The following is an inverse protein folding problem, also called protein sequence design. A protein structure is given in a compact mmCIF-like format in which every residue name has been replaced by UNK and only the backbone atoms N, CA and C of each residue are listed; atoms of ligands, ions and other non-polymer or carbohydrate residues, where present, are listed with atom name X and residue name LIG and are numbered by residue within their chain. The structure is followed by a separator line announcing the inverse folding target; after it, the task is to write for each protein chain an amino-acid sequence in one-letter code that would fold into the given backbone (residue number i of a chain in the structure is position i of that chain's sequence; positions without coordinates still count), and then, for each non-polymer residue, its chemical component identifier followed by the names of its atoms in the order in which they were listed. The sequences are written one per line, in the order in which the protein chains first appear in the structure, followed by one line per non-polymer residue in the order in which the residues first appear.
data_IF_455660277459
#
_entry.id   IF_455660277459
#
_cell.length_a   1.000
_cell.length_b   1.000
_cell.length_c   1.000
_cell.angle_alpha   90.00
_cell.angle_beta   90.00
_cell.angle_gamma   90.00
#
_symmetry.space_group_name_H-M   'P 1'
#
loop_
_entity.id
_entity.type
_entity.pdbx_description
1 polymer ?
#
# COMPACT_ATOMS: atom_id res chain seq x y z
N UNK A 1 1.07 -13.16 23.62
CA UNK A 1 0.28 -12.60 21.88
C UNK A 1 -0.40 -13.31 22.03
N UNK A 2 -1.26 -12.49 21.55
CA UNK A 2 -2.86 -12.50 21.20
C UNK A 2 -2.96 -12.76 19.18
N UNK A 3 -3.92 -13.17 18.77
CA UNK A 3 -4.52 -13.40 17.75
C UNK A 3 -3.79 -11.75 16.61
N UNK A 4 -4.72 -11.26 17.50
CA UNK A 4 -4.52 -9.80 16.78
C UNK A 4 -3.31 -8.86 16.66
N UNK A 5 -2.27 -8.79 18.06
CA UNK A 5 -1.32 -8.87 17.84
C UNK A 5 0.19 -9.23 16.71
N UNK A 6 -0.27 -10.67 16.18
CA UNK A 6 0.48 -12.03 15.54
C UNK A 6 -0.13 -10.98 14.08
N UNK A 7 -1.05 -10.27 13.69
CA UNK A 7 -1.82 -10.18 12.09
C UNK A 7 -1.46 -8.66 12.45
N UNK A 8 -1.32 -7.76 13.31
CA UNK A 8 -0.69 -6.73 13.43
C UNK A 8 0.66 -6.10 12.99
N UNK A 9 1.77 -7.46 13.29
CA UNK A 9 3.14 -7.69 13.00
C UNK A 9 3.07 -8.00 11.57
N UNK A 10 2.09 -9.17 11.09
CA UNK A 10 2.14 -9.06 9.60
C UNK A 10 1.79 -7.23 8.83
N UNK A 11 0.97 -6.38 9.39
CA UNK A 11 1.00 -5.65 9.30
C UNK A 11 1.88 -4.40 8.55
N UNK A 12 3.24 -4.87 10.25
CA UNK A 12 4.17 -3.90 10.32
C UNK A 12 5.24 -4.49 9.39
N UNK A 13 5.71 -5.60 9.38
CA UNK A 13 6.61 -6.40 8.19
C UNK A 13 6.09 -6.00 6.67
N UNK A 14 5.11 -6.11 6.67
CA UNK A 14 4.53 -5.54 4.94
C UNK A 14 4.99 -4.27 4.55
N UNK A 15 5.10 -3.14 5.09
CA UNK A 15 5.37 -1.47 4.57
C UNK A 15 6.83 -1.89 4.71
N UNK A 16 7.47 -2.55 5.38
CA UNK A 16 9.19 -2.32 5.33
C UNK A 16 9.75 -3.42 4.57
N UNK A 17 9.02 -4.36 4.25
CA UNK A 17 9.66 -5.21 3.01
C UNK A 17 9.44 -4.22 1.67
N UNK A 18 8.41 -3.80 1.40
CA UNK A 18 7.93 -3.19 0.14
C UNK A 18 8.77 -1.95 -0.12
N UNK A 19 9.43 -1.09 1.21
CA UNK A 19 10.36 -0.16 0.87
C UNK A 19 11.58 -0.64 0.99
N UNK A 20 12.04 -1.92 1.62
CA UNK A 20 13.28 -2.44 1.17
C UNK A 20 13.48 -2.57 -0.31
N UNK A 21 12.72 -3.43 -1.04
CA UNK A 21 12.54 -3.89 -2.11
C UNK A 21 12.83 -2.53 -2.93
N UNK A 22 12.34 -1.41 -3.29
CA UNK A 22 12.66 -0.36 -4.46
C UNK A 22 14.12 0.47 -3.77
N UNK A 23 14.59 0.44 -2.23
CA UNK A 23 15.45 0.96 -1.72
C UNK A 23 16.62 0.06 -2.65
N UNK A 24 16.34 -1.13 -2.40
CA UNK A 24 17.48 -1.80 -2.96
C UNK A 24 17.42 -2.21 -4.32
N UNK A 25 16.56 -1.81 -4.83
CA UNK A 25 16.35 -1.66 -6.60
C UNK A 25 17.03 -0.45 -6.81
N UNK A 26 17.30 0.73 -6.64
CA UNK A 26 18.40 1.24 -6.37
C UNK A 26 19.68 1.13 -6.44
N UNK A 27 20.36 0.25 -5.31
CA UNK A 27 21.19 -0.77 -4.91
C UNK A 27 22.05 -1.39 -6.27
N UNK A 28 20.69 -2.51 -6.42
CA UNK A 28 21.28 -3.55 -7.09
C UNK A 28 21.12 -3.69 -8.49
N UNK A 29 20.09 -2.29 -9.25
CA UNK A 29 19.79 -2.06 -10.56
C UNK A 29 20.51 -1.12 -11.06
N UNK A 30 21.57 -1.05 -11.61
CA UNK A 30 22.98 0.40 -12.25
C UNK A 30 22.09 1.50 -13.02
N UNK A 31 20.80 0.04 -13.94
CA UNK A 31 19.85 0.96 -14.86
C UNK A 31 18.56 1.64 -14.22
N UNK A 32 18.38 1.48 -13.20
CA UNK A 32 17.14 2.05 -12.14
C UNK A 32 17.58 3.71 -11.93
N UNK A 33 16.95 3.93 -12.12
CA UNK A 33 17.25 5.32 -11.29
C UNK A 33 15.79 5.82 -10.34
N UNK A 34 16.31 6.28 -9.36
CA UNK A 34 14.85 6.71 -8.15
C UNK A 34 14.00 7.48 -8.54
N UNK A 35 14.25 8.51 -9.28
CA UNK A 35 14.08 9.85 -9.77
C UNK A 35 12.98 9.21 -11.00
N UNK A 36 13.73 8.80 -12.22
CA UNK A 36 13.06 8.94 -13.58
C UNK A 36 12.05 7.46 -13.36
N UNK A 37 12.68 6.30 -12.51
CA UNK A 37 11.56 4.95 -13.07
C UNK A 37 10.67 4.64 -11.68
N UNK A 38 9.75 4.42 -11.95
CA UNK A 38 8.57 3.72 -11.18
C UNK A 38 9.08 2.41 -10.31
N UNK A 39 8.19 2.34 -8.78
CA UNK A 39 8.49 1.06 -8.21
C UNK A 39 7.99 -0.07 -8.82
N UNK A 40 7.06 0.31 -9.73
CA UNK A 40 6.71 -1.24 -10.33
C UNK A 40 7.60 -1.48 -11.26
N UNK A 41 8.19 -0.80 -12.10
CA UNK A 41 9.10 -1.05 -13.02
C UNK A 41 10.14 -2.07 -12.63
N UNK A 42 10.60 -2.24 -11.28
CA UNK A 42 11.45 -3.43 -10.67
C UNK A 42 10.84 -5.37 -10.88
N UNK A 43 9.63 -4.85 -11.50
CA UNK A 43 8.62 -6.32 -11.30
C UNK A 43 7.90 -6.36 -12.98
N UNK A 44 8.43 -4.72 -13.49
CA UNK A 44 7.97 -5.43 -14.88
C UNK A 44 8.55 -6.60 -15.96
N UNK A 45 7.60 -7.00 -16.61
CA UNK A 45 8.12 -8.33 -17.64
C UNK A 45 9.64 -8.03 -18.26
N UNK A 46 9.96 -8.98 -17.84
CA UNK A 46 11.46 -9.09 -18.18
C UNK A 46 12.91 -8.16 -17.75
N UNK A 47 12.08 -7.50 -16.54
CA UNK A 47 13.18 -6.24 -16.19
C UNK A 47 14.17 -7.89 -15.12
N UNK A 48 15.48 -7.09 -15.33
CA UNK A 48 16.71 -7.53 -14.30
C UNK A 48 16.37 -7.76 -12.74
N UNK A 49 16.47 -8.95 -12.50
CA UNK A 49 16.58 -9.28 -11.28
C UNK A 49 14.75 -9.54 -10.67
N UNK A 50 13.84 -9.63 -12.04
CA UNK A 50 12.28 -9.49 -11.38
C UNK A 50 11.87 -10.54 -10.87
N UNK A 51 12.62 -11.93 -10.24
CA UNK A 51 12.24 -13.17 -9.43
C UNK A 51 12.32 -12.22 -8.04
N UNK A 52 13.21 -11.54 -7.48
CA UNK A 52 14.05 -10.87 -6.76
C UNK A 52 12.57 -9.99 -6.00
N UNK A 53 12.37 -8.87 -6.78
CA UNK A 53 11.53 -8.05 -6.19
C UNK A 53 10.37 -8.42 -6.28
N UNK A 54 10.05 -9.75 -7.06
CA UNK A 54 8.87 -10.07 -6.73
C UNK A 54 8.59 -11.17 -5.70
N UNK A 55 9.77 -11.88 -4.78
CA UNK A 55 9.32 -12.36 -3.20
C UNK A 55 9.29 -11.21 -2.19
N UNK A 56 10.17 -9.91 -2.60
CA UNK A 56 9.40 -9.10 -1.47
C UNK A 56 7.96 -8.03 -1.74
N UNK A 57 7.71 -7.75 -3.45
CA UNK A 57 6.05 -7.50 -3.22
C UNK A 57 5.19 -8.66 -2.73
N UNK A 58 5.12 -9.76 -3.58
CA UNK A 58 4.18 -10.92 -3.06
C UNK A 58 4.03 -11.03 -1.44
N UNK A 59 5.01 -11.31 -0.94
CA UNK A 59 5.43 -11.05 0.70
C UNK A 59 4.86 -10.48 1.48
N UNK A 60 4.89 -8.75 0.74
CA UNK A 60 4.40 -8.03 1.54
C UNK A 60 2.80 -7.42 1.06
N UNK A 61 2.67 -8.16 -0.30
CA UNK A 61 1.05 -7.75 -0.16
C UNK A 61 0.31 -9.04 0.31
N UNK A 62 0.62 -10.27 0.63
CA UNK A 62 0.11 -11.23 1.12
C UNK A 62 0.14 -11.02 2.94
N UNK A 63 1.01 -10.15 3.75
CA UNK A 63 1.22 -9.94 5.17
C UNK A 63 0.45 -8.53 4.90
N UNK A 64 0.20 -7.53 4.37
CA UNK A 64 -0.82 -7.09 4.66
C UNK A 64 -2.00 -7.39 4.12
N UNK A 65 -2.82 -7.96 3.47
CA UNK A 65 -3.78 -8.76 3.32
C UNK A 65 -4.55 -9.26 4.44
N UNK A 66 -3.39 -10.48 5.22
CA UNK A 66 -3.55 -11.02 6.55
C UNK A 66 -4.07 -9.80 7.28
N UNK A 67 -3.26 -8.85 7.80
CA UNK A 67 -3.34 -7.48 8.22
C UNK A 67 -5.02 -7.28 8.45
N UNK A 68 -5.20 -7.15 7.13
CA UNK A 68 -6.25 -6.43 6.40
C UNK A 68 -7.60 -7.42 7.07
N UNK A 69 -7.81 -8.66 7.38
CA UNK A 69 -8.44 -9.81 6.98
C UNK A 69 -8.87 -9.78 8.91
N UNK A 70 -7.79 -9.61 9.84
CA UNK A 70 -8.00 -9.24 11.28
C UNK A 70 -8.23 -7.73 11.77
N UNK A 71 -8.30 -6.67 10.62
CA UNK A 71 -8.18 -5.28 11.01
C UNK A 71 -9.71 -4.81 11.60
N UNK A 72 -10.57 -5.39 11.46
CA UNK A 72 -12.01 -5.05 12.22
C UNK A 72 -12.09 -4.92 13.86
N UNK A 73 -11.77 -6.63 14.22
CA UNK A 73 -11.34 -6.84 15.10
C UNK A 73 -10.34 -6.71 15.90
N UNK A 74 -9.35 -5.85 15.64
CA UNK A 74 -8.34 -5.90 15.72
C UNK A 74 -8.48 -4.28 16.72
N UNK A 75 -9.60 -3.53 15.77
CA UNK A 75 -9.99 -1.98 16.45
C UNK A 75 -10.78 -2.03 17.07
N UNK A 76 -10.67 -1.25 17.97
CA UNK A 76 -11.76 -1.24 19.30
C UNK A 76 -12.54 -2.15 19.86
N UNK A 77 -11.89 -3.35 19.69
CA UNK A 77 -12.40 -4.37 20.46
C UNK A 77 -13.19 -5.04 18.99
N UNK A 78 -13.42 -4.59 17.61
CA UNK A 78 -14.48 -5.27 16.74
C UNK A 78 -15.54 -4.22 17.05
N UNK A 79 -16.07 -3.45 17.62
CA UNK A 79 -16.60 -2.59 17.57
C UNK A 79 -17.15 -1.87 16.95
N UNK A 80 -18.13 -1.01 16.31
CA UNK A 80 -18.24 -0.30 14.88
C UNK A 80 -18.51 -0.63 13.77
N UNK A 81 -18.16 0.16 12.90
CA UNK A 81 -18.89 -0.12 11.11
C UNK A 81 -17.29 -1.24 10.81
N UNK A 82 -18.18 -2.03 9.43
CA UNK A 82 -17.41 -2.48 8.98
C UNK A 82 -16.98 -2.35 7.70
N UNK A 83 -17.56 -0.75 7.22
CA UNK A 83 -17.24 -0.09 5.85
C UNK A 83 -15.66 -0.08 5.68
N UNK A 84 -14.85 0.52 6.35
CA UNK A 84 -13.11 0.55 6.73
C UNK A 84 -13.01 -0.68 6.60
N UNK A 85 -13.00 -1.69 7.38
CA UNK A 85 -12.10 -2.76 7.27
C UNK A 85 -12.63 -3.62 6.02
N UNK A 86 -13.59 -3.35 4.97
CA UNK A 86 -13.79 -4.43 4.17
C UNK A 86 -13.15 -3.34 2.67
N UNK A 87 -13.09 -2.09 2.89
CA UNK A 87 -12.56 -1.45 1.61
C UNK A 87 -10.71 -2.24 2.01
N UNK A 88 -10.13 -1.70 2.90
CA UNK A 88 -9.02 -2.45 3.29
C UNK A 88 -9.34 -3.72 2.69
N UNK A 89 -9.98 -4.69 2.90
CA UNK A 89 -9.52 -5.97 2.26
C UNK A 89 -9.89 -5.86 1.08
N UNK A 90 -10.82 -5.19 0.40
CA UNK A 90 -11.09 -4.78 -1.16
C UNK A 90 -9.42 -4.25 -1.56
N UNK A 91 -9.26 -3.30 -1.27
CA UNK A 91 -7.54 -3.14 -1.55
C UNK A 91 -6.85 -3.73 -1.55
N UNK A 92 -6.34 -4.65 -0.51
CA UNK A 92 -5.65 -5.88 -0.31
C UNK A 92 -5.87 -7.19 -1.70
N UNK A 93 -6.96 -7.13 -1.85
CA UNK A 93 -7.24 -8.70 -3.38
C UNK A 93 -6.42 -7.62 -4.46
N UNK A 94 -7.27 -6.42 -4.85
CA UNK A 94 -6.68 -6.17 -6.11
C UNK A 94 -4.89 -5.61 -5.66
N UNK A 95 -4.18 -5.56 -4.77
CA UNK A 95 -3.15 -5.78 -4.64
C UNK A 95 -2.68 -7.27 -5.15
N UNK A 96 -2.77 -7.87 -4.38
CA UNK A 96 -2.68 -9.55 -4.51
C UNK A 96 -2.50 -9.63 -5.80
N UNK A 97 -4.15 -9.35 -6.53
CA UNK A 97 -3.88 -9.54 -8.12
C UNK A 97 -3.01 -8.76 -9.14
N UNK A 98 -2.59 -7.38 -8.57
CA UNK A 98 -1.43 -7.09 -9.11
C UNK A 98 -0.07 -7.75 -9.39
N UNK A 99 0.35 -8.20 -7.92
CA UNK A 99 1.65 -8.88 -7.50
C UNK A 99 1.81 -10.18 -8.79
N UNK A 100 0.58 -11.04 -8.71
CA UNK A 100 0.68 -11.67 -9.30
C UNK A 100 0.39 -12.45 -10.71
N UNK A 101 -0.49 -11.23 -11.23
CA UNK A 101 -1.43 -11.57 -12.37
C UNK A 101 -0.70 -10.85 -13.28
N UNK A 102 -1.00 -9.05 -12.87
CA UNK A 102 -0.80 -7.84 -13.68
C UNK A 102 0.34 -6.93 -13.52
N UNK A 103 2.30 -7.59 -13.85
CA UNK A 103 2.94 -7.25 -14.15
C UNK A 103 3.11 -6.01 -15.29
N UNK A 104 3.67 -4.78 -15.04
CA UNK A 104 4.15 -4.22 -16.07
C UNK A 104 4.68 -4.77 -17.06
N UNK A 105 4.14 -3.80 -18.56
CA UNK A 105 4.81 -4.10 -19.57
C UNK A 105 6.16 -4.37 -19.65
N UNK A 106 6.82 -4.79 -20.64
CA UNK A 106 8.57 -4.73 -20.74
C UNK A 106 8.69 -3.58 -20.79
N UNK A 107 9.63 -2.87 -19.91
CA UNK A 107 10.38 -1.29 -19.99
C UNK A 107 10.02 -0.43 -18.82
N UNK A 108 8.80 -0.92 -18.15
CA UNK A 108 7.66 -0.36 -17.30
C UNK A 108 6.90 0.42 -17.81
N UNK A 109 6.43 0.22 -19.01
CA UNK A 109 5.69 0.54 -20.02
C UNK A 109 3.60 0.20 -19.66
N UNK A 110 3.28 0.37 -20.29
CA UNK A 110 1.02 0.50 -20.20
C UNK A 110 1.02 0.61 -21.21
N UNK A 111 1.19 -0.63 -22.47
CA UNK A 111 0.77 -0.65 -23.53
C UNK A 111 -0.27 -1.88 -24.11
N UNK A 112 0.45 -2.92 -23.56
CA UNK A 112 -0.68 -3.84 -23.61
C UNK A 112 -1.77 -4.01 -22.58
N UNK A 113 -2.83 -4.69 -22.93
CA UNK A 113 -3.99 -4.92 -21.46
C UNK A 113 -2.98 -5.16 -20.19
N UNK A 114 -2.32 -6.05 -20.25
CA UNK A 114 -2.08 -6.34 -18.86
C UNK A 114 -1.54 -5.10 -18.07
N UNK A 115 -0.79 -4.47 -18.69
CA UNK A 115 -0.23 -3.04 -18.30
C UNK A 115 -1.37 -1.82 -17.52
N UNK A 116 -2.34 -2.17 -19.16
CA UNK A 116 -3.70 -1.21 -18.39
C UNK A 116 -3.97 -1.70 -17.41
N UNK A 117 -4.28 -2.93 -16.97
CA UNK A 117 -5.04 -3.86 -16.11
C UNK A 117 -4.01 -3.36 -14.50
N UNK A 118 -2.83 -3.39 -14.64
CA UNK A 118 -1.81 -3.06 -13.60
C UNK A 118 -2.31 -1.86 -13.12
N UNK A 119 -2.35 -0.73 -13.97
CA UNK A 119 -2.41 0.70 -13.52
C UNK A 119 -4.07 0.90 -13.09
N UNK A 120 -4.66 0.33 -13.63
CA UNK A 120 -6.54 0.03 -13.54
C UNK A 120 -6.34 0.02 -11.98
N UNK A 121 -5.83 -1.79 -11.28
CA UNK A 121 -5.89 -2.01 -10.04
C UNK A 121 -5.26 -1.25 -9.07
N UNK A 122 -4.23 -0.92 -9.16
CA UNK A 122 -3.38 -0.02 -8.53
C UNK A 122 -4.20 1.46 -8.38
N UNK A 123 -4.57 2.13 -9.29
CA UNK A 123 -5.11 2.95 -8.34
C UNK A 123 -6.41 2.71 -7.99
N UNK A 124 -7.34 1.86 -8.17
CA UNK A 124 -8.43 1.33 -7.22
C UNK A 124 -8.04 1.07 -6.21
N UNK A 125 -7.10 0.37 -6.13
CA UNK A 125 -6.36 -0.24 -4.70
C UNK A 125 -5.97 0.86 -3.96
N UNK A 126 -5.49 2.03 -4.44
CA UNK A 126 -4.99 3.61 -3.66
C UNK A 126 -6.90 4.24 -3.27
N UNK A 127 -7.44 4.35 -4.16
CA UNK A 127 -8.87 5.06 -3.71
C UNK A 127 -9.47 4.51 -2.79
N UNK A 128 -9.44 2.84 -2.61
CA UNK A 128 -10.11 1.98 -1.90
C UNK A 128 -9.59 2.23 -0.72
N UNK A 129 -8.33 1.97 -0.20
CA UNK A 129 -7.15 2.52 1.06
C UNK A 129 -7.90 3.85 1.30
N UNK A 130 -7.60 4.84 0.33
CA UNK A 130 -7.81 6.46 0.75
C UNK A 130 -9.53 5.80 1.53
N UNK A 131 -10.45 5.59 0.99
CA UNK A 131 -11.98 5.62 1.18
C UNK A 131 -12.30 4.54 2.61
N UNK A 132 -11.00 3.79 2.85
CA UNK A 132 -10.87 3.44 3.87
C UNK A 132 -10.38 4.01 5.03
N UNK A 133 -9.65 4.90 5.01
CA UNK A 133 -9.12 6.30 5.95
C UNK A 133 -10.18 6.78 6.34
N UNK A 134 -10.96 7.23 5.44
CA UNK A 134 -11.98 7.76 6.07
C UNK A 134 -12.80 7.65 6.20
N UNK A 135 -13.42 6.42 6.41
CA UNK A 135 -14.27 5.34 7.00
C UNK A 135 -14.16 5.25 8.23
N UNK A 136 -12.99 4.95 8.61
CA UNK A 136 -11.86 4.62 10.02
C UNK A 136 -11.91 5.80 11.12
N UNK A 137 -12.18 6.89 10.06
CA UNK A 137 -12.03 8.13 10.92
C UNK A 137 -13.72 8.40 11.40
N UNK A 138 -14.81 8.25 10.59
CA UNK A 138 -15.70 8.30 10.61
C UNK A 138 -16.19 6.93 12.20
N UNK A 139 -15.41 5.62 12.29
CA UNK A 139 -15.64 5.13 13.43
C UNK A 139 -15.67 5.17 14.10
N UNK A 140 -14.26 6.32 14.25
CA UNK A 140 -13.44 6.33 15.44
C UNK A 140 -13.04 7.39 16.05
N UNK A 141 -13.70 8.48 15.06
CA UNK A 141 -13.50 9.78 15.76
C UNK A 141 -14.34 10.22 17.29
N UNK A 142 -15.22 9.69 17.67
CA UNK A 142 -15.50 9.79 18.60
C UNK A 142 -15.69 8.47 19.94
N UNK A 143 -14.45 7.44 19.70
CA UNK A 143 -14.63 6.64 20.79
C UNK A 143 -13.07 6.95 21.44
N UNK A 144 -13.19 6.90 22.77
CA UNK A 144 -12.00 7.17 23.43
C UNK A 144 -10.99 6.58 23.33
N UNK A 145 -9.88 7.30 23.55
CA UNK A 145 -8.31 6.61 23.10
C UNK A 145 -7.89 6.25 21.52
N UNK A 146 -8.90 6.56 20.76
CA UNK A 146 -8.65 6.56 19.26
C UNK A 146 -9.02 7.76 18.56
N UNK A 147 -9.31 8.65 19.30
CA UNK A 147 -9.87 9.86 18.18
C UNK A 147 -8.67 10.90 17.73
N UNK A 148 -7.07 10.30 18.51
CA UNK A 148 -5.86 10.56 17.65
C UNK A 148 -5.43 10.15 16.37
N UNK A 149 -5.96 8.95 16.76
CA UNK A 149 -5.28 7.96 15.78
C UNK A 149 -6.79 8.34 14.47
N UNK A 150 -7.92 8.40 14.81
CA UNK A 150 -9.06 8.55 13.76
C UNK A 150 -8.45 9.67 13.17
N UNK A 151 -7.82 10.88 13.79
CA UNK A 151 -7.50 12.37 13.07
C UNK A 151 -6.61 11.78 11.96
N UNK A 152 -5.47 11.52 12.95
CA UNK A 152 -4.84 10.90 12.01
C UNK A 152 -4.83 9.90 10.79
N UNK A 153 -5.82 9.47 10.66
CA UNK A 153 -6.33 8.56 9.24
C UNK A 153 -6.78 10.07 8.09
N UNK A 154 -7.85 10.60 9.05
CA UNK A 154 -7.85 11.97 8.05
C UNK A 154 -7.15 12.53 7.27
N UNK A 155 -6.25 12.93 7.81
CA UNK A 155 -4.96 14.08 7.65
C UNK A 155 -4.06 13.03 6.40
N UNK A 156 -4.23 11.45 6.83
CA UNK A 156 -3.87 10.63 5.89
C UNK A 156 -4.31 10.23 4.48
N UNK A 157 -5.63 10.28 5.00
CA UNK A 157 -6.42 10.38 3.77
C UNK A 157 -6.47 11.86 2.56
N UNK A 158 -6.22 12.49 3.32
CA UNK A 158 -5.87 14.21 2.49
C UNK A 158 -4.53 14.32 1.59
N UNK A 159 -3.86 13.96 2.54
CA UNK A 159 -2.41 13.81 1.91
C UNK A 159 -2.51 12.91 1.04
N UNK A 160 -2.54 11.62 1.12
CA UNK A 160 -2.21 10.89 -0.07
C UNK A 160 -3.11 10.76 -1.14
N UNK A 161 -4.73 11.29 -0.79
CA UNK A 161 -5.21 12.10 -2.64
C UNK A 161 -4.81 12.98 -3.17
N UNK A 162 -4.09 13.57 -2.85
CA UNK A 162 -2.97 15.06 -2.99
C UNK A 162 -1.64 14.51 -3.53
N UNK A 163 -1.16 13.00 -3.16
CA UNK A 163 -0.17 12.35 -3.72
C UNK A 163 -0.14 12.06 -4.77
N UNK A 164 -1.71 10.83 -4.41
CA UNK A 164 -2.38 10.27 -6.02
C UNK A 164 -2.41 11.21 -6.92
N UNK A 165 -3.04 12.61 -6.97
CA UNK A 165 -3.71 13.50 -8.09
C UNK A 165 -1.92 13.82 -8.53
N UNK A 166 -0.54 14.35 -7.36
CA UNK A 166 0.61 14.76 -8.57
C UNK A 166 1.23 13.77 -8.77
N UNK A 167 1.29 12.42 -8.39
CA UNK A 167 2.04 11.17 -9.60
C UNK A 167 1.45 10.84 -10.30
N UNK A 168 -0.30 11.06 -10.73
CA UNK A 168 -0.98 11.28 -12.00
C UNK A 168 -0.54 12.35 -12.81
N UNK A 169 -0.78 13.30 -12.15
CA UNK A 169 -0.37 14.40 -13.49
C UNK A 169 1.31 14.48 -13.83
N UNK A 170 1.96 13.42 -12.90
CA UNK A 170 3.50 13.63 -13.56
C UNK A 170 3.80 11.82 -13.96
N UNK A 171 3.01 11.18 -13.98
CA UNK A 171 3.27 9.81 -14.38
C UNK A 171 3.59 9.31 -15.98
N UNK A 172 3.74 10.56 -16.64
CA UNK A 172 4.32 10.60 -17.94
C UNK A 172 6.03 10.94 -18.41
N UNK A 173 6.22 11.53 -17.01
CA UNK A 173 7.54 12.86 -16.91
C UNK A 173 8.51 12.12 -16.55
N UNK A 174 9.70 13.03 -16.76
CA UNK A 174 11.21 12.14 -16.36
C UNK A 174 10.94 12.18 -14.93
N UNK A 175 10.28 12.52 -14.08
CA UNK A 175 10.34 12.70 -12.63
C UNK A 175 9.44 11.93 -12.35
N UNK A 176 8.42 10.69 -12.85
CA UNK A 176 7.38 9.82 -12.64
C UNK A 176 8.26 9.08 -10.83
N UNK A 177 9.58 8.76 -11.40
CA UNK A 177 9.84 8.06 -9.76
C UNK A 177 9.59 8.76 -8.54
N UNK A 178 10.02 10.05 -9.04
CA UNK A 178 10.45 10.55 -7.78
C UNK A 178 9.24 11.47 -7.10
N UNK A 179 8.07 11.33 -7.96
CA UNK A 179 6.45 11.81 -7.24
C UNK A 179 6.02 10.56 -6.72
N UNK A 180 5.99 9.29 -7.44
CA UNK A 180 5.91 8.11 -6.84
C UNK A 180 6.12 8.01 -5.37
N UNK A 181 7.38 8.17 -5.08
CA UNK A 181 7.89 7.76 -3.74
C UNK A 181 7.02 8.22 -2.65
N UNK A 182 7.15 9.61 -2.33
CA UNK A 182 6.37 9.93 -1.33
C UNK A 182 4.46 9.45 -1.44
N UNK A 183 4.25 9.28 -2.83
CA UNK A 183 2.64 8.78 -2.64
C UNK A 183 2.81 7.24 -1.77
N UNK A 184 3.57 6.01 -2.38
CA UNK A 184 4.01 5.31 -1.66
C UNK A 184 4.01 5.13 -0.25
N UNK A 185 5.08 5.97 0.13
CA UNK A 185 6.16 5.98 1.20
C UNK A 185 4.62 6.55 2.07
N UNK A 186 3.78 7.32 2.21
CA UNK A 186 2.51 8.12 3.06
C UNK A 186 1.31 6.72 2.99
N UNK A 187 1.32 5.71 1.90
CA UNK A 187 0.55 4.49 1.99
C UNK A 187 1.26 3.48 3.48
N UNK A 188 2.61 3.90 3.10
CA UNK A 188 3.18 2.50 3.80
C UNK A 188 3.27 3.13 5.26
N UNK A 189 3.82 4.24 5.19
CA UNK A 189 3.45 4.60 6.53
C UNK A 189 2.21 4.64 7.41
N UNK A 190 1.17 4.78 6.85
CA UNK A 190 -0.25 4.33 7.21
C UNK A 190 -0.22 3.24 7.77
N UNK A 191 0.14 2.37 6.70
CA UNK A 191 -0.49 1.00 7.35
C UNK A 191 0.44 0.68 8.28
N UNK A 192 2.15 1.22 8.39
CA UNK A 192 2.70 0.68 9.25
C UNK A 192 1.87 1.29 10.99
N UNK A 193 1.61 2.65 10.96
CA UNK A 193 0.96 3.03 12.34
C UNK A 193 -0.41 2.58 11.73
N UNK A 194 -1.20 2.33 11.65
CA UNK A 194 -2.25 1.53 11.67
C UNK A 194 -1.98 0.12 12.91
N UNK A 195 -1.12 -0.45 11.77
CA UNK A 195 -1.08 -2.03 12.51
C UNK A 195 -0.14 -1.78 13.85
N UNK A 196 0.71 -0.85 14.29
CA UNK A 196 1.43 -0.53 15.26
C UNK A 196 0.18 -0.30 16.45
N UNK A 197 -0.97 0.65 16.31
CA UNK A 197 -1.77 0.53 16.93
C UNK A 197 -3.03 -0.40 17.48
N UNK A 198 -3.38 -0.98 16.31
CA UNK A 198 -3.80 -2.43 16.72
C UNK A 198 -2.71 -3.33 17.22
N UNK A 199 -1.26 -3.78 17.47
CA UNK A 199 -0.83 -4.48 18.28
C UNK A 199 -0.63 -3.50 19.49
N UNK A 200 -0.45 -2.21 20.13
CA UNK A 200 -0.48 -1.57 21.33
C UNK A 200 -1.41 -1.68 21.93
N UNK A 201 -2.86 -1.95 21.36
CA UNK A 201 -4.00 -1.46 22.19
C UNK A 201 -4.46 -3.44 22.45
N UNK A 202 -3.93 -4.27 21.73
CA UNK A 202 -4.48 -5.61 21.86
C UNK A 202 -3.42 -6.38 22.90
#
# INVERSE_FOLDING_TARGET
MNLFQIVAICGMISPILYTLMWILGGVLRPDYSHIRDDVSSLIAVGAPRKRFFDVFLITSSVLLFVFYLGLHWGINNGEGSFVGPILFVASGILGILVAFFFPLDPGGEIVIRRGKMHLILVVTSGLLTIAGMVALWFRLASVEGWSTFANYSLVSAIVSFLLVIIAAIFMKGRYRGLVERPMVTAFQLYYFITSLMVFLTN
#
